data_IF_831806421395
#
_entry.id   IF_831806421395
#
_cell.length_a   1.000
_cell.length_b   1.000
_cell.length_c   1.000
_cell.angle_alpha   90.00
_cell.angle_beta   90.00
_cell.angle_gamma   90.00
#
_symmetry.space_group_name_H-M   'P 1'
#
loop_
_entity.id
_entity.type
_entity.pdbx_description
1 polymer ?
#
# COMPACT_ATOMS: atom_id res chain seq x y z
N UNK A 1 -47.86 -16.01 27.25
CA UNK A 1 -46.75 -16.45 26.78
C UNK A 1 -45.84 -15.63 25.73
N UNK A 2 -44.64 -14.88 25.99
CA UNK A 2 -43.66 -14.39 25.44
C UNK A 2 -43.26 -14.87 24.57
N UNK A 3 -43.24 -14.85 23.41
CA UNK A 3 -42.33 -16.03 22.27
C UNK A 3 -42.41 -14.42 20.81
N UNK A 4 -42.45 -13.62 21.03
CA UNK A 4 -42.39 -12.39 20.29
C UNK A 4 -40.84 -11.95 19.68
N UNK A 5 -39.83 -11.87 20.76
CA UNK A 5 -39.07 -11.23 20.85
C UNK A 5 -37.62 -11.45 20.20
N UNK A 6 -37.48 -12.87 19.88
CA UNK A 6 -36.72 -13.60 19.44
C UNK A 6 -36.54 -13.50 18.06
N UNK A 7 -37.26 -13.17 16.95
CA UNK A 7 -37.11 -13.09 15.55
C UNK A 7 -36.82 -11.53 15.00
N UNK A 8 -37.04 -10.73 16.10
CA UNK A 8 -36.31 -8.94 15.37
C UNK A 8 -34.93 -9.02 15.75
N UNK A 9 -34.03 -9.57 16.33
CA UNK A 9 -32.69 -9.67 16.68
C UNK A 9 -31.97 -10.42 15.69
N UNK A 10 -32.32 -11.03 14.55
CA UNK A 10 -32.05 -12.26 13.77
C UNK A 10 -32.22 -10.98 12.23
N UNK A 11 -33.45 -10.81 12.09
CA UNK A 11 -33.73 -9.45 11.28
C UNK A 11 -33.16 -7.91 11.38
N UNK A 12 -32.58 -7.89 12.08
CA UNK A 12 -31.73 -6.65 12.51
C UNK A 12 -30.32 -6.93 12.39
N UNK A 13 -29.99 -7.99 12.46
CA UNK A 13 -28.73 -8.67 12.04
C UNK A 13 -28.08 -8.37 10.54
N UNK A 14 -29.32 -9.31 9.86
CA UNK A 14 -29.05 -9.44 8.47
C UNK A 14 -29.03 -7.80 7.78
N UNK A 15 -29.73 -7.17 8.29
CA UNK A 15 -30.09 -5.68 7.75
C UNK A 15 -28.69 -4.82 7.57
N UNK A 16 -28.16 -4.90 9.41
CA UNK A 16 -26.68 -4.63 9.58
C UNK A 16 -25.79 -4.65 8.87
N UNK A 17 -25.31 -5.81 8.42
CA UNK A 17 -24.29 -6.43 7.59
C UNK A 17 -24.10 -5.75 5.78
N UNK A 18 -25.49 -5.63 5.67
CA UNK A 18 -25.73 -5.20 3.87
C UNK A 18 -25.29 -3.67 4.37
N UNK A 19 -25.72 -3.21 4.72
CA UNK A 19 -25.77 -1.64 5.37
C UNK A 19 -24.28 -1.14 5.53
N UNK A 20 -23.40 -2.03 6.42
CA UNK A 20 -21.84 -2.31 6.60
C UNK A 20 -20.96 -2.34 5.51
N UNK A 21 -21.25 -3.49 4.65
CA UNK A 21 -20.84 -3.96 3.31
C UNK A 21 -20.75 -2.62 2.20
N UNK A 22 -22.25 -1.79 2.11
CA UNK A 22 -21.80 -0.66 1.59
C UNK A 22 -21.33 0.60 1.81
N UNK A 23 -21.39 0.85 3.16
CA UNK A 23 -19.94 1.46 3.77
C UNK A 23 -18.87 1.29 3.88
N UNK A 24 -18.17 -0.04 3.55
CA UNK A 24 -16.94 -0.60 3.74
C UNK A 24 -16.49 -0.19 1.93
N UNK A 25 -17.34 -0.53 1.03
CA UNK A 25 -17.50 -0.22 -0.46
C UNK A 25 -17.21 1.17 -0.56
N UNK A 26 -18.33 1.98 -0.28
CA UNK A 26 -17.97 3.75 -0.25
C UNK A 26 -16.89 4.09 0.33
N UNK A 27 -16.41 3.52 1.05
CA UNK A 27 -14.77 3.81 1.92
C UNK A 27 -13.96 3.76 1.02
N UNK A 28 -13.80 2.52 0.67
CA UNK A 28 -13.06 1.87 -0.29
C UNK A 28 -12.83 2.52 -1.77
N UNK A 29 -13.46 3.07 -2.45
CA UNK A 29 -14.23 3.88 -3.57
C UNK A 29 -13.14 5.33 -3.14
N UNK A 30 -13.53 5.99 -1.99
CA UNK A 30 -12.79 7.25 -1.26
C UNK A 30 -11.42 6.90 -1.73
N UNK A 31 -11.19 5.63 -0.64
CA UNK A 31 -9.66 5.65 -0.87
C UNK A 31 -9.03 5.47 -1.86
N UNK A 32 -9.54 4.82 -2.99
CA UNK A 32 -9.21 4.63 -4.59
C UNK A 32 -8.56 5.80 -4.74
N UNK A 33 -9.81 6.95 -4.68
CA UNK A 33 -9.54 8.50 -5.59
C UNK A 33 -8.79 9.00 -4.52
N UNK A 34 -8.20 9.05 -2.93
CA UNK A 34 -6.84 9.28 -2.46
C UNK A 34 -5.85 9.03 -2.52
N UNK A 35 -5.81 7.77 -2.80
CA UNK A 35 -4.46 7.14 -3.61
C UNK A 35 -4.36 7.60 -4.69
N UNK A 36 -4.97 7.57 -5.65
CA UNK A 36 -4.63 8.09 -6.95
C UNK A 36 -4.19 9.35 -6.87
N UNK A 37 -4.61 10.33 -6.40
CA UNK A 37 -3.68 11.87 -5.60
C UNK A 37 -2.65 11.81 -5.00
N UNK A 38 -2.56 10.93 -4.10
CA UNK A 38 -1.38 10.88 -3.39
C UNK A 38 -0.32 10.06 -5.07
N UNK A 39 -0.58 9.10 -5.38
CA UNK A 39 0.11 8.30 -6.53
C UNK A 39 1.00 9.39 -7.09
N UNK A 40 0.49 10.85 -7.67
CA UNK A 40 0.72 12.27 -8.03
C UNK A 40 2.23 12.63 -6.81
N UNK A 41 1.63 13.20 -5.88
CA UNK A 41 2.63 13.51 -4.94
C UNK A 41 3.89 12.71 -4.46
N UNK A 42 3.53 11.59 -4.62
CA UNK A 42 4.36 10.63 -4.43
C UNK A 42 5.53 10.66 -5.24
N UNK A 43 5.23 10.30 -6.76
CA UNK A 43 6.14 10.66 -7.66
C UNK A 43 6.46 11.96 -7.77
N UNK A 44 6.65 12.93 -7.40
CA UNK A 44 7.17 13.83 -7.32
C UNK A 44 7.88 14.29 -6.39
N UNK A 45 7.44 13.77 -5.14
CA UNK A 45 8.62 13.88 -3.89
C UNK A 45 9.67 12.60 -3.84
N UNK A 46 9.10 11.36 -4.00
CA UNK A 46 9.93 9.98 -4.12
C UNK A 46 10.55 10.67 -5.18
N UNK A 47 10.62 10.80 -6.12
CA UNK A 47 11.77 11.14 -7.30
C UNK A 47 12.91 11.89 -7.10
N UNK A 48 12.55 13.07 -6.60
CA UNK A 48 13.88 13.68 -6.03
C UNK A 48 14.76 13.12 -4.91
N UNK A 49 13.90 12.92 -3.72
CA UNK A 49 14.23 12.00 -2.42
C UNK A 49 15.06 10.40 -2.85
N UNK A 50 14.75 9.48 -3.32
CA UNK A 50 15.27 8.75 -3.97
C UNK A 50 16.49 9.03 -4.80
N UNK A 51 16.18 10.02 -5.91
CA UNK A 51 17.50 10.49 -6.46
C UNK A 51 18.54 10.38 -5.58
N UNK A 52 18.19 11.54 -4.69
CA UNK A 52 19.48 11.35 -4.32
C UNK A 52 19.80 10.53 -2.90
N UNK A 53 19.37 10.01 -2.41
CA UNK A 53 19.10 8.97 -1.17
C UNK A 53 20.06 7.93 -1.81
N UNK A 54 19.75 7.58 -3.48
CA UNK A 54 20.40 6.80 -4.34
C UNK A 54 22.14 7.31 -4.47
N UNK A 55 21.62 7.86 -4.71
CA UNK A 55 23.30 8.85 -5.23
C UNK A 55 24.13 8.98 -4.44
N UNK A 56 24.16 8.93 -3.43
CA UNK A 56 24.70 9.12 -2.03
C UNK A 56 25.20 7.69 -1.68
N UNK A 57 24.31 6.78 -1.19
CA UNK A 57 24.28 5.49 -0.43
C UNK A 57 24.68 4.57 -1.98
N UNK A 58 24.10 4.34 -2.87
CA UNK A 58 24.88 3.38 -3.89
C UNK A 58 26.04 4.08 -4.16
N UNK A 59 26.39 5.29 -4.34
CA UNK A 59 28.04 5.28 -4.89
C UNK A 59 28.89 4.93 -4.49
N UNK A 60 28.75 4.78 -2.38
CA UNK A 60 29.68 3.63 -1.88
C UNK A 60 29.57 2.21 -2.11
N UNK A 61 28.48 2.06 -1.94
CA UNK A 61 28.11 0.19 -2.08
C UNK A 61 28.57 0.00 -3.38
N UNK A 62 28.00 0.88 -4.56
CA UNK A 62 28.50 0.27 -6.25
C UNK A 62 30.09 0.34 -6.08
N UNK A 63 30.78 1.40 -5.53
CA UNK A 63 32.28 1.46 -5.47
C UNK A 63 32.42 0.05 -4.69
N UNK A 64 32.29 0.12 -3.49
CA UNK A 64 32.51 -1.29 -2.57
C UNK A 64 32.58 -2.48 -3.08
N UNK A 65 31.39 -2.94 -3.93
CA UNK A 65 31.04 -3.62 -4.75
C UNK A 65 32.10 -4.08 -5.85
N UNK A 66 32.32 -2.68 -6.69
CA UNK A 66 33.06 -2.45 -7.72
C UNK A 66 34.55 -2.70 -7.41
N UNK A 67 35.21 -2.58 -6.28
CA UNK A 67 36.28 -2.88 -5.83
C UNK A 67 36.44 -4.89 -5.09
N UNK A 68 35.68 -4.71 -5.01
CA UNK A 68 35.04 -5.97 -4.15
C UNK A 68 35.37 -7.32 -5.25
N UNK A 69 34.05 -6.93 -6.50
CA UNK A 69 33.96 -8.15 -7.86
C UNK A 69 34.14 -7.81 -8.59
N UNK A 70 34.96 -6.96 -9.30
CA UNK A 70 35.76 -6.49 -10.21
C UNK A 70 34.55 -6.18 -11.28
N UNK A 71 34.71 -5.57 -12.83
CA UNK A 71 34.04 -5.63 -13.95
C UNK A 71 33.62 -6.51 -14.50
N UNK A 72 33.38 -7.85 -14.51
CA UNK A 72 33.40 -8.91 -14.61
C UNK A 72 31.99 -9.56 -14.51
N UNK A 73 31.57 -10.78 -15.35
CA UNK A 73 30.35 -11.03 -15.18
C UNK A 73 29.68 -11.60 -13.45
N UNK A 74 30.51 -11.67 -12.62
CA UNK A 74 29.93 -11.58 -11.05
C UNK A 74 29.41 -10.28 -10.44
N UNK A 75 29.86 -9.16 -11.77
CA UNK A 75 28.90 -8.28 -10.52
C UNK A 75 27.81 -7.83 -10.95
N UNK A 76 26.91 -8.69 -12.50
CA UNK A 76 25.55 -8.49 -12.81
C UNK A 76 24.82 -9.82 -12.03
N UNK A 77 25.61 -11.44 -12.23
CA UNK A 77 24.89 -12.54 -11.35
C UNK A 77 25.51 -13.03 -10.30
N UNK A 78 26.14 -12.41 -9.13
CA UNK A 78 26.01 -13.07 -7.59
C UNK A 78 25.35 -11.93 -6.79
#
# INVERSE_FOLDING_TARGET
>A
MPQSEASLDDLSSNGSYDSDEEDYRLAQQEWEESLEQLHLLVSVVVMPFFGKWLGRRWSHWAYARYLRVGLGKQFFWA
#
